data_IF_219453876300
#
_entry.id   IF_219453876300
#
_cell.length_a   1.000
_cell.length_b   1.000
_cell.length_c   1.000
_cell.angle_alpha   90.00
_cell.angle_beta   90.00
_cell.angle_gamma   90.00
#
_symmetry.space_group_name_H-M   'P 1'
#
loop_
_entity.id
_entity.type
_entity.pdbx_description
1 polymer ?
#
# COMPACT_ATOMS: atom_id res chain seq x y z
N UNK A 1 -17.22 -7.02 -15.88
CA UNK A 1 -16.06 -7.13 -15.37
C UNK A 1 -15.48 -5.83 -14.92
N UNK A 2 -14.68 -5.92 -13.16
CA UNK A 2 -14.19 -4.33 -13.21
C UNK A 2 -13.46 -3.99 -13.89
N UNK A 3 -13.31 -2.34 -14.43
CA UNK A 3 -12.47 -1.69 -14.73
C UNK A 3 -12.18 -0.58 -13.72
N UNK A 4 -10.55 0.03 -13.76
CA UNK A 4 -10.43 0.69 -12.89
C UNK A 4 -9.71 1.84 -13.46
N UNK A 5 -10.86 3.27 -13.60
CA UNK A 5 -10.59 4.47 -14.21
C UNK A 5 -9.82 5.23 -12.96
N UNK A 6 -8.63 5.27 -12.76
CA UNK A 6 -8.21 6.12 -11.71
C UNK A 6 -8.34 5.35 -10.00
N UNK A 7 -8.75 6.28 -9.34
CA UNK A 7 -8.79 5.90 -7.82
C UNK A 7 -9.95 5.37 -7.57
N UNK A 8 -11.23 4.88 -8.58
CA UNK A 8 -12.08 4.44 -8.33
C UNK A 8 -12.49 2.63 -9.50
N UNK A 9 -12.90 2.10 -8.17
CA UNK A 9 -12.92 0.55 -8.77
C UNK A 9 -14.26 0.75 -9.37
N UNK A 10 -14.67 0.83 -10.63
CA UNK A 10 -16.24 0.80 -10.92
C UNK A 10 -16.38 -0.77 -11.54
N UNK A 11 -17.55 -1.58 -11.03
CA UNK A 11 -18.01 -2.35 -12.16
C UNK A 11 -18.57 -1.74 -12.89
N UNK A 12 -18.56 -2.11 -14.06
CA UNK A 12 -18.79 -1.96 -15.76
C UNK A 12 -19.46 -3.27 -15.93
N UNK A 13 -20.66 -3.46 -16.19
CA UNK A 13 -21.52 -4.27 -16.84
C UNK A 13 -21.00 -3.67 -18.71
N UNK A 14 -20.54 -4.77 -19.56
CA UNK A 14 -20.24 -4.61 -20.79
C UNK A 14 -21.43 -5.27 -21.63
N UNK A 15 -22.23 -4.29 -22.82
CA UNK A 15 -23.01 -4.96 -23.60
C UNK A 15 -22.86 -4.82 -24.81
N UNK A 16 -22.85 -5.51 -25.29
CA UNK A 16 -22.54 -5.71 -27.24
C UNK A 16 -23.97 -5.83 -28.05
N UNK A 17 -23.79 -4.58 -28.52
CA UNK A 17 -25.33 -3.97 -29.82
C UNK A 17 -24.82 -3.53 -30.73
N UNK A 18 -25.37 -3.82 -31.98
CA UNK A 18 -24.90 -3.29 -33.34
C UNK A 18 -23.20 -3.21 -33.70
N UNK A 19 -22.60 -4.25 -33.58
CA UNK A 19 -20.95 -4.04 -33.32
C UNK A 19 -20.39 -2.90 -32.78
N UNK A 20 -21.10 -2.69 -31.54
CA UNK A 20 -20.42 -1.87 -29.97
C UNK A 20 -20.65 -2.19 -29.15
N UNK A 21 -19.65 -2.35 -27.64
CA UNK A 21 -19.52 -2.41 -26.56
C UNK A 21 -20.20 -1.14 -26.18
N UNK A 22 -20.64 -1.46 -24.98
CA UNK A 22 -21.29 0.09 -24.21
C UNK A 22 -20.79 -0.43 -22.84
N UNK A 23 -20.21 0.42 -21.85
CA UNK A 23 -19.81 -0.03 -20.66
C UNK A 23 -20.79 1.10 -19.73
N UNK A 24 -21.76 0.07 -18.88
CA UNK A 24 -22.71 0.80 -17.62
C UNK A 24 -21.82 0.84 -16.47
N UNK A 25 -21.37 2.24 -15.76
CA UNK A 25 -21.46 1.99 -13.95
C UNK A 25 -22.92 1.95 -13.58
N UNK A 26 -22.80 0.88 -12.98
CA UNK A 26 -23.99 0.40 -11.98
C UNK A 26 -23.79 1.21 -10.36
N UNK A 27 -23.00 2.33 -9.88
CA UNK A 27 -22.79 3.05 -8.72
C UNK A 27 -23.21 4.72 -9.20
N UNK A 28 -23.51 4.53 -10.47
CA UNK A 28 -24.13 6.28 -10.59
C UNK A 28 -23.23 7.01 -10.45
N UNK A 29 -21.36 7.33 -10.44
CA UNK A 29 -21.32 8.43 -9.69
C UNK A 29 -20.42 9.33 -11.51
N UNK A 30 -19.98 8.31 -12.16
CA UNK A 30 -18.94 8.75 -13.36
C UNK A 30 -20.41 9.24 -14.37
N UNK A 31 -20.43 10.27 -15.31
CA UNK A 31 -21.40 10.69 -16.52
C UNK A 31 -20.70 9.57 -17.64
N UNK A 32 -22.14 9.13 -18.11
CA UNK A 32 -22.28 7.82 -19.33
C UNK A 32 -21.59 8.46 -20.47
N UNK A 33 -19.40 8.24 -20.40
CA UNK A 33 -19.16 8.12 -21.44
C UNK A 33 -19.26 6.89 -22.15
N UNK A 34 -19.58 7.28 -23.61
CA UNK A 34 -19.87 6.28 -24.36
C UNK A 34 -18.34 5.92 -25.56
N UNK A 35 -17.73 5.02 -25.58
CA UNK A 35 -17.02 4.75 -26.45
C UNK A 35 -16.84 4.02 -27.13
N UNK A 36 -16.15 4.13 -28.33
CA UNK A 36 -16.75 3.46 -29.91
C UNK A 36 -15.11 2.60 -30.23
N UNK A 37 -15.46 0.92 -29.68
CA UNK A 37 -14.33 0.33 -30.24
C UNK A 37 -14.28 -0.12 -31.23
N UNK A 38 -13.82 0.19 -32.45
CA UNK A 38 -13.21 -1.01 -33.85
C UNK A 38 -12.45 -2.09 -33.54
N UNK A 39 -12.85 -2.90 -34.90
CA UNK A 39 -12.63 -4.47 -34.55
C UNK A 39 -11.09 -4.51 -34.67
N UNK A 40 -10.13 -3.85 -34.92
CA UNK A 40 -8.80 -3.60 -35.04
C UNK A 40 -8.19 -3.48 -33.88
N UNK A 41 -8.73 -2.63 -32.90
CA UNK A 41 -8.57 -2.33 -31.21
C UNK A 41 -9.08 -3.66 -30.37
N UNK A 42 -9.11 -5.05 -30.54
CA UNK A 42 -9.49 -5.75 -30.22
C UNK A 42 -8.05 -5.91 -29.22
N UNK A 43 -8.22 -5.84 -27.47
CA UNK A 43 -6.96 -6.31 -26.38
C UNK A 43 -6.17 -5.32 -26.12
N UNK A 44 -5.92 -4.27 -25.90
CA UNK A 44 -5.28 -3.21 -25.03
C UNK A 44 -6.54 -2.92 -23.93
N UNK A 45 -7.02 -3.79 -23.35
CA UNK A 45 -7.77 -3.85 -22.04
C UNK A 45 -6.75 -3.51 -21.19
N UNK A 46 -5.67 -2.40 -21.04
CA UNK A 46 -5.08 -2.49 -19.54
C UNK A 46 -6.32 -3.07 -18.77
N UNK A 47 -5.76 -4.28 -18.38
CA UNK A 47 -6.49 -4.93 -16.99
C UNK A 47 -5.27 -4.06 -15.69
N UNK A 48 -5.53 -2.67 -15.41
CA UNK A 48 -5.92 -2.51 -14.31
C UNK A 48 -6.52 -3.59 -13.42
N UNK A 49 -6.20 -4.84 -12.95
CA UNK A 49 -6.84 -5.33 -12.07
C UNK A 49 -6.96 -4.90 -10.68
N UNK A 50 -7.55 -4.62 -10.33
CA UNK A 50 -7.98 -3.99 -8.73
C UNK A 50 -7.11 -5.17 -8.46
N UNK A 51 -6.01 -5.37 -8.05
CA UNK A 51 -5.53 -6.49 -7.42
C UNK A 51 -6.19 -6.54 -6.31
N UNK A 52 -6.50 -7.93 -5.59
CA UNK A 52 -8.05 -7.83 -4.35
C UNK A 52 -7.31 -7.57 -3.41
N UNK A 53 -7.41 -6.21 -2.78
CA UNK A 53 -6.72 -5.49 -1.32
C UNK A 53 -5.46 -5.05 -1.62
N UNK A 54 -4.97 -5.11 -2.79
CA UNK A 54 -3.60 -4.11 -2.98
C UNK A 54 -3.86 -1.92 -3.90
N UNK A 55 -3.53 -1.45 -2.99
CA UNK A 55 -3.58 -0.35 -4.22
C UNK A 55 -2.01 0.04 -4.60
N UNK A 56 -1.78 0.80 -5.98
CA UNK A 56 -1.17 1.27 -6.46
C UNK A 56 -0.46 3.09 -6.46
N UNK A 57 0.49 3.14 -6.12
CA UNK A 57 1.29 4.61 -6.04
C UNK A 57 2.45 4.22 -6.43
N UNK A 58 2.49 5.03 -7.75
CA UNK A 58 4.37 5.20 -8.51
C UNK A 58 3.94 4.02 -9.17
N UNK A 59 5.38 3.25 -8.85
CA UNK A 59 6.05 2.37 -9.30
C UNK A 59 5.44 0.84 -8.46
N UNK A 60 4.68 1.27 -7.51
CA UNK A 60 4.94 -0.16 -6.44
C UNK A 60 3.65 -0.38 -5.72
N UNK A 61 3.29 -1.31 -5.42
CA UNK A 61 1.87 -1.75 -4.93
C UNK A 61 1.74 -2.14 -3.47
N UNK A 62 0.62 -1.52 -2.73
CA UNK A 62 0.80 -1.49 -1.14
C UNK A 62 -0.93 -2.31 -0.78
N UNK A 63 -0.36 -3.28 0.20
CA UNK A 63 -1.51 -4.02 0.58
C UNK A 63 -1.29 -3.46 2.43
N UNK A 64 -2.35 -2.95 2.97
CA UNK A 64 -2.60 -2.57 3.73
C UNK A 64 -3.86 -3.88 4.61
N UNK A 65 -3.01 -4.37 5.96
CA UNK A 65 -3.50 -5.50 6.95
C UNK A 65 -4.95 -4.94 7.33
N UNK A 66 -5.86 -6.23 7.26
CA UNK A 66 -7.05 -6.47 7.94
C UNK A 66 -6.87 -6.88 9.63
N UNK A 67 -5.54 -7.60 9.57
CA UNK A 67 -5.69 -8.11 11.00
C UNK A 67 -4.21 -7.65 11.69
N UNK A 68 -4.15 -8.11 12.97
CA UNK A 68 -2.59 -8.12 13.65
C UNK A 68 -1.65 -8.67 13.97
N UNK A 69 -0.36 -8.60 14.04
CA UNK A 69 1.07 -9.49 13.66
C UNK A 69 1.91 -8.59 14.99
N UNK A 70 2.85 -9.53 15.48
CA UNK A 70 3.88 -8.72 15.82
C UNK A 70 4.78 -8.22 14.63
N UNK A 71 5.91 -7.86 14.92
CA UNK A 71 6.51 -7.07 13.48
C UNK A 71 7.52 -8.42 12.42
N UNK A 72 8.04 -9.13 12.92
CA UNK A 72 8.76 -10.67 12.49
C UNK A 72 7.24 -11.35 11.82
N UNK A 73 6.39 -11.20 12.51
CA UNK A 73 5.23 -12.48 11.50
C UNK A 73 4.56 -11.37 10.43
N UNK A 74 4.51 -10.43 10.69
CA UNK A 74 3.84 -9.03 9.59
C UNK A 74 4.80 -8.74 8.06
N UNK A 75 6.31 -9.14 8.45
CA UNK A 75 6.97 -9.35 7.65
C UNK A 75 7.27 -10.66 7.28
N UNK A 76 6.83 -12.04 7.58
CA UNK A 76 6.93 -13.10 7.15
C UNK A 76 5.92 -13.16 6.14
N UNK A 77 4.05 -12.54 6.75
CA UNK A 77 2.91 -12.11 5.64
C UNK A 77 3.11 -11.56 4.33
N UNK A 78 4.06 -10.82 4.41
CA UNK A 78 4.48 -9.99 3.05
C UNK A 78 5.40 -10.81 2.13
N UNK A 79 6.31 -11.20 2.68
CA UNK A 79 7.05 -12.54 2.21
C UNK A 79 6.24 -13.78 1.29
N UNK A 80 5.79 -13.82 2.07
CA UNK A 80 5.01 -15.25 1.43
C UNK A 80 3.79 -14.83 0.54
N UNK A 81 3.64 -13.48 0.45
CA UNK A 81 2.99 -12.67 -0.83
C UNK A 81 3.89 -12.07 -2.00
N UNK A 82 5.28 -12.26 -1.72
CA UNK A 82 6.34 -12.27 -2.58
C UNK A 82 6.57 -10.21 -2.46
N UNK A 83 6.51 -9.33 -1.44
CA UNK A 83 6.43 -8.55 -0.79
C UNK A 83 7.54 -8.72 0.39
N UNK A 84 7.71 -6.83 0.76
CA UNK A 84 7.94 -6.99 2.04
C UNK A 84 7.35 -6.25 3.14
N UNK A 85 7.79 -5.77 4.32
CA UNK A 85 6.95 -4.68 4.61
C UNK A 85 6.88 -3.44 3.85
N UNK A 86 6.86 -2.40 3.97
CA UNK A 86 6.62 -1.17 3.27
C UNK A 86 8.12 -0.47 3.71
N UNK A 87 8.89 0.26 2.91
CA UNK A 87 9.56 0.92 2.72
C UNK A 87 9.61 2.42 2.72
N UNK A 88 9.61 3.25 3.62
CA UNK A 88 8.88 4.84 2.96
C UNK A 88 10.08 5.67 2.60
N UNK A 89 10.93 5.57 1.49
CA UNK A 89 11.96 6.31 1.62
C UNK A 89 11.68 8.11 0.68
N UNK A 90 10.79 9.00 0.44
CA UNK A 90 9.89 10.03 -0.19
C UNK A 90 9.01 10.45 0.33
N UNK A 91 8.93 11.66 0.10
CA UNK A 91 7.48 12.35 1.05
C UNK A 91 6.74 12.11 0.40
N UNK A 92 6.19 11.80 -1.06
CA UNK A 92 5.30 11.19 -2.03
C UNK A 92 4.75 10.01 -1.19
N UNK A 93 5.51 8.97 -1.06
CA UNK A 93 5.11 7.65 -0.50
C UNK A 93 4.35 7.90 0.98
N UNK A 94 5.51 8.79 2.07
CA UNK A 94 4.54 8.93 3.54
C UNK A 94 3.51 9.84 3.46
N UNK A 95 3.37 10.72 2.28
CA UNK A 95 1.96 11.61 1.90
C UNK A 95 0.46 10.11 1.50
N UNK A 96 1.32 9.70 0.77
CA UNK A 96 0.50 8.19 0.06
C UNK A 96 -0.33 7.52 0.98
N UNK A 97 0.49 7.10 2.22
CA UNK A 97 0.29 6.20 3.14
C UNK A 97 -0.78 6.65 4.03
N UNK A 98 -0.48 8.25 4.24
CA UNK A 98 -0.94 9.08 5.22
C UNK A 98 -2.54 8.95 4.91
N UNK A 99 -2.98 8.73 3.36
CA UNK A 99 -4.17 8.96 3.35
C UNK A 99 -5.00 7.51 3.98
N UNK A 100 -4.67 6.71 4.10
CA UNK A 100 -4.71 5.41 5.22
C UNK A 100 -4.98 4.75 6.56
N UNK A 101 -6.07 5.37 7.03
CA UNK A 101 -6.44 5.69 8.82
C UNK A 101 -6.23 3.77 9.32
N UNK A 102 -4.73 3.64 9.17
CA UNK A 102 -4.54 2.43 9.90
C UNK A 102 -3.18 2.54 10.61
N UNK A 103 -3.18 1.88 12.10
CA UNK A 103 -1.82 1.40 12.89
C UNK A 103 -0.75 0.54 12.74
N UNK A 104 0.14 0.88 11.95
CA UNK A 104 0.86 -0.42 11.43
C UNK A 104 2.30 -0.53 11.34
N UNK A 105 2.75 -1.79 11.48
CA UNK A 105 4.28 -2.14 11.55
C UNK A 105 4.71 -1.16 9.75
N UNK A 106 5.86 -0.39 9.63
CA UNK A 106 6.51 -0.20 8.52
C UNK A 106 8.26 -1.28 8.53
N UNK A 107 8.84 -1.41 7.65
CA UNK A 107 9.71 -2.11 7.23
C UNK A 107 11.26 -1.31 7.98
N UNK A 108 11.35 -0.41 8.91
CA UNK A 108 12.26 -0.04 9.51
C UNK A 108 12.45 -0.64 11.37
N UNK A 109 13.81 -0.93 11.75
CA UNK A 109 14.23 -1.84 12.61
C UNK A 109 15.82 -1.05 12.89
N UNK A 110 15.65 -1.00 14.41
CA UNK A 110 17.21 -1.08 14.71
C UNK A 110 17.59 -2.20 16.00
N UNK A 111 16.80 -3.41 15.97
CA UNK A 111 17.06 -4.63 16.85
C UNK A 111 17.98 -5.31 16.37
N UNK A 112 18.67 -5.05 15.38
CA UNK A 112 20.31 -5.56 15.38
C UNK A 112 21.25 -4.71 16.01
N UNK A 113 21.57 -3.43 16.11
CA UNK A 113 22.39 -2.84 16.38
C UNK A 113 21.44 -1.61 17.39
N UNK A 114 21.60 -1.24 18.53
CA UNK A 114 20.63 -0.23 18.80
C UNK A 114 21.01 0.80 18.31
N UNK A 115 19.85 2.37 18.04
CA UNK A 115 20.44 3.45 17.41
C UNK A 115 20.77 3.63 15.68
N UNK A 116 21.09 2.15 16.01
CA UNK A 116 21.31 2.02 13.87
C UNK A 116 19.82 1.66 12.90
N UNK A 117 19.04 2.79 12.92
CA UNK A 117 17.68 2.27 11.82
C UNK A 117 18.13 1.94 10.17
N UNK A 118 17.71 0.82 10.31
CA UNK A 118 17.91 -0.05 8.97
C UNK A 118 16.47 -0.39 8.49
N UNK A 119 16.02 -0.10 6.93
CA UNK A 119 14.96 -0.87 6.35
C UNK A 119 15.14 -2.53 6.00
N UNK A 120 14.03 -3.29 6.16
CA UNK A 120 14.25 -4.25 5.81
C UNK A 120 14.62 -4.64 4.38
N UNK A 121 15.33 -4.37 3.56
CA UNK A 121 16.08 -4.20 2.35
C UNK A 121 17.48 -3.97 2.91
N UNK A 122 18.08 -3.92 4.30
CA UNK A 122 19.16 -3.53 4.79
C UNK A 122 19.96 -2.32 4.28
N UNK A 123 18.91 -1.22 3.43
CA UNK A 123 19.62 -0.03 3.10
C UNK A 123 19.32 0.90 4.57
N UNK A 124 20.69 2.03 5.08
CA UNK A 124 20.11 2.66 5.94
C UNK A 124 19.44 3.88 6.09
N UNK A 125 18.40 4.04 7.15
CA UNK A 125 17.57 5.45 7.41
C UNK A 125 17.99 6.77 6.78
N UNK A 126 17.37 7.06 5.67
CA UNK A 126 17.97 8.76 5.07
C UNK A 126 17.08 9.65 4.85
N UNK A 127 15.74 9.18 5.34
CA UNK A 127 14.86 10.01 5.48
C UNK A 127 13.90 9.61 6.65
N UNK A 128 13.33 10.84 7.49
CA UNK A 128 12.68 10.60 8.66
C UNK A 128 11.44 10.96 9.06
N UNK A 129 10.38 9.82 9.27
CA UNK A 129 9.09 11.04 9.47
C UNK A 129 8.70 10.40 10.90
N UNK A 130 9.95 10.50 12.12
CA UNK A 130 9.25 10.55 13.16
C UNK A 130 9.11 11.75 14.38
N UNK A 131 7.91 11.20 14.46
CA UNK A 131 6.79 11.94 15.63
C UNK A 131 8.07 12.99 16.58
N UNK A 132 7.36 13.78 17.29
CA UNK A 132 8.28 15.17 18.56
C UNK A 132 8.60 13.92 19.20
N UNK A 133 9.39 13.98 19.56
CA UNK A 133 10.06 12.82 20.86
C UNK A 133 9.98 11.34 20.50
N UNK A 134 10.25 11.27 19.07
CA UNK A 134 10.52 9.53 18.48
C UNK A 134 11.72 9.59 18.20
N UNK A 135 12.59 8.86 17.85
CA UNK A 135 12.81 7.55 18.79
C UNK A 135 13.10 7.46 19.56
N UNK A 136 12.13 7.16 20.99
CA UNK A 136 12.47 7.57 22.48
C UNK A 136 12.66 5.86 23.02
N UNK A 137 12.93 5.23 22.34
CA UNK A 137 13.37 3.63 23.33
C UNK A 137 13.29 3.65 24.06
N UNK A 138 11.42 3.55 24.83
CA UNK A 138 10.91 3.71 26.07
C UNK A 138 10.89 2.13 26.84
N UNK A 139 12.54 2.25 27.54
CA UNK A 139 12.52 0.70 28.62
C UNK A 139 13.76 0.02 27.76
N UNK A 140 14.46 0.79 26.99
CA UNK A 140 15.71 -0.06 25.91
C UNK A 140 14.81 -1.40 25.20
N UNK A 141 13.52 -1.11 24.77
CA UNK A 141 12.75 -2.80 24.29
C UNK A 141 12.40 -2.09 22.73
N UNK A 142 12.30 -0.88 22.34
CA UNK A 142 11.69 -0.26 21.08
C UNK A 142 12.06 -0.04 20.01
N UNK A 143 12.66 -1.83 19.07
CA UNK A 143 13.22 -1.44 18.50
C UNK A 143 12.73 -1.72 17.05
N UNK A 144 11.53 -1.35 16.42
CA UNK A 144 10.57 -1.50 15.63
C UNK A 144 9.45 -0.30 15.57
N UNK A 145 9.90 -0.24 14.29
CA UNK A 145 8.71 1.65 14.10
C UNK A 145 7.43 0.74 13.21
N UNK A 146 6.30 1.75 13.78
CA UNK A 146 5.17 1.82 13.56
C UNK A 146 4.82 3.20 13.07
N UNK A 147 4.11 3.22 11.71
CA UNK A 147 3.16 4.35 11.40
C UNK A 147 2.28 4.40 12.19
N UNK A 148 1.43 5.95 12.62
CA UNK A 148 0.17 6.08 13.19
C UNK A 148 -0.32 7.28 12.04
N UNK A 149 -1.64 7.12 12.13
CA UNK A 149 -2.21 7.92 11.11
C UNK A 149 -2.73 9.40 12.04
N UNK A 150 -2.12 10.44 11.68
CA UNK A 150 -2.60 11.96 11.88
C UNK A 150 -2.70 12.78 11.03
N UNK A 151 -3.70 14.06 11.12
CA UNK A 151 -4.32 13.98 10.42
C UNK A 151 -3.14 15.72 9.94
N UNK A 152 -2.60 16.01 10.82
CA UNK A 152 -2.08 17.56 10.87
C UNK A 152 -0.32 17.37 10.19
N UNK A 153 0.29 15.97 10.19
CA UNK A 153 1.51 16.43 10.11
C UNK A 153 1.99 15.14 9.23
N UNK A 154 3.33 15.00 8.60
CA UNK A 154 4.16 13.70 8.40
C UNK A 154 4.64 13.25 8.83
N UNK A 155 4.93 13.37 10.33
CA UNK A 155 6.10 13.11 11.00
C UNK A 155 4.78 12.04 11.98
N UNK A 156 4.86 10.82 11.58
CA UNK A 156 4.43 9.86 12.04
C UNK A 156 4.21 8.55 12.51
N UNK A 157 5.92 8.74 12.54
CA UNK A 157 6.30 7.22 13.24
C UNK A 157 6.26 7.00 14.47
N UNK A 158 6.44 6.19 15.31
CA UNK A 158 6.84 6.07 16.70
C UNK A 158 7.93 4.55 16.60
N UNK A 159 8.60 4.32 17.69
CA UNK A 159 9.02 2.93 17.61
C UNK A 159 8.62 2.40 18.92
N UNK A 160 8.29 1.00 18.89
CA UNK A 160 7.82 0.02 19.86
C UNK A 160 7.94 -1.16 19.98
N UNK A 161 8.47 -1.98 21.34
CA UNK A 161 8.67 -3.11 21.06
C UNK A 161 8.02 -3.97 19.88
N UNK A 162 9.05 -4.64 19.36
CA UNK A 162 8.66 -5.72 18.21
C UNK A 162 7.66 -6.60 18.31
N UNK A 163 7.57 -7.16 19.75
CA UNK A 163 6.29 -8.14 19.94
C UNK A 163 4.88 -7.33 20.37
N UNK A 164 4.65 -6.36 19.71
CA UNK A 164 3.53 -5.78 19.94
C UNK A 164 2.95 -6.22 18.83
N UNK A 165 1.21 -6.67 18.71
CA UNK A 165 0.67 -7.13 17.65
C UNK A 165 -0.10 -5.72 17.05
N UNK A 166 0.25 -5.39 15.65
CA UNK A 166 -0.01 -4.07 15.12
C UNK A 166 -0.91 -4.40 13.66
N UNK A 167 -1.14 -3.39 12.94
CA UNK A 167 -1.75 -3.92 11.76
C UNK A 167 -0.05 -4.06 10.73
N UNK A 168 -0.22 -4.13 9.31
CA UNK A 168 1.34 -4.37 9.00
C UNK A 168 0.76 -3.25 7.44
N UNK A 169 1.96 -2.70 6.75
CA UNK A 169 1.79 -2.33 5.36
C UNK A 169 2.67 -3.33 5.01
N UNK A 170 2.52 -3.91 3.42
CA UNK A 170 3.04 -4.71 2.90
C UNK A 170 3.44 -3.54 1.32
N UNK A 171 4.72 -3.85 0.79
CA UNK A 171 5.11 -3.35 -0.58
C UNK A 171 6.08 -3.91 -1.76
N UNK A 172 5.82 -3.94 -2.69
CA UNK A 172 6.10 -4.81 -4.25
C UNK A 172 6.37 -3.83 -4.76
N UNK A 173 7.46 -3.88 -5.83
CA UNK A 173 7.77 -3.49 -7.61
C UNK A 173 6.53 -4.22 -8.54
N UNK A 174 6.41 -5.30 -8.10
CA UNK A 174 6.04 -6.61 -8.62
C UNK A 174 4.53 -6.36 -8.26
N UNK A 175 3.54 -6.35 -9.89
CA UNK A 175 2.22 -6.90 -10.36
C UNK A 175 2.35 -7.98 -9.13
N UNK A 176 1.29 -8.25 -8.36
CA UNK A 176 0.81 -9.09 -7.93
C UNK A 176 -0.11 -10.25 -8.59
N UNK A 177 0.42 -11.06 -9.61
CA UNK A 177 0.26 -11.72 -10.58
C UNK A 177 -1.10 -13.06 -9.53
N UNK A 178 -1.18 -12.90 -9.03
CA UNK A 178 -1.75 -14.17 -8.09
C UNK A 178 -3.74 -13.91 -8.12
N UNK A 179 -4.57 -14.25 -9.52
CA UNK A 179 -5.32 -15.16 -9.75
C UNK A 179 -5.83 -14.83 -10.80
#
# INVERSE_FOLDING_TARGET
AAVCLGLLCVLLSAYYHNGKYTLTDENALFAKRQFTVTPLFTVFLFEERCFKGWRKFGSSYYYFSNGRKNWAESRQYCREMGADLVIINSREEQEFIKEVNIYAWIGLSDAQTEGIWKWVDGSPLTTEYWRTGEPNDTGNDEDCAVYFNEVVSLNTWNDIPCSYETGWICETTVAPTWL
#
